data_IF_820081827294
#
_entry.id   IF_820081827294
#
_cell.length_a   1.000
_cell.length_b   1.000
_cell.length_c   1.000
_cell.angle_alpha   90.00
_cell.angle_beta   90.00
_cell.angle_gamma   90.00
#
_symmetry.space_group_name_H-M   'P 1'
#
loop_
_entity.id
_entity.type
_entity.pdbx_description
1 polymer ?
#
# COMPACT_ATOMS: atom_id res chain seq x y z
N UNK A 1 -23.91 -6.50 22.60
CA UNK A 1 -24.30 -7.20 21.70
C UNK A 1 -24.45 -6.85 20.12
N UNK A 2 -23.66 -7.07 19.39
CA UNK A 2 -23.62 -6.86 17.94
C UNK A 2 -24.85 -7.84 17.51
N UNK A 3 -26.04 -7.11 16.90
CA UNK A 3 -27.16 -8.36 16.55
C UNK A 3 -26.52 -7.88 14.41
N UNK A 4 -26.87 -9.35 13.62
CA UNK A 4 -26.76 -9.41 12.31
C UNK A 4 -28.54 -9.52 12.47
N UNK A 5 -29.67 -8.51 11.47
CA UNK A 5 -30.76 -8.25 10.90
C UNK A 5 -30.66 -9.51 10.10
N UNK A 6 -30.09 -9.86 8.85
CA UNK A 6 -30.43 -10.66 8.26
C UNK A 6 -29.53 -11.61 7.37
N UNK A 7 -30.25 -12.51 7.47
CA UNK A 7 -28.37 -13.56 6.60
C UNK A 7 -29.19 -14.25 5.49
N UNK A 8 -28.98 -14.22 4.10
CA UNK A 8 -29.72 -14.72 3.13
C UNK A 8 -28.39 -16.36 2.97
N UNK A 9 -29.59 -16.83 2.26
CA UNK A 9 -28.59 -18.20 2.50
C UNK A 9 -29.31 -18.93 0.81
N UNK A 10 -28.57 -19.42 -0.12
CA UNK A 10 -28.75 -19.78 -1.12
C UNK A 10 -28.40 -21.33 -1.24
N UNK A 11 -29.19 -22.46 -0.69
CA UNK A 11 -28.85 -24.07 -0.74
C UNK A 11 -29.39 -25.09 -1.81
N UNK A 12 -28.60 -26.10 -2.16
CA UNK A 12 -29.16 -26.69 -3.05
C UNK A 12 -29.28 -28.17 -2.57
N UNK A 13 -30.28 -29.08 -2.62
CA UNK A 13 -30.78 -30.16 -2.10
C UNK A 13 -30.73 -31.13 -2.95
N UNK A 14 -29.38 -32.24 -3.26
CA UNK A 14 -29.51 -32.87 -4.57
C UNK A 14 -30.83 -33.87 -4.70
N UNK A 15 -31.30 -34.21 -5.54
CA UNK A 15 -33.02 -35.18 -5.81
C UNK A 15 -32.35 -36.37 -5.37
N UNK A 16 -31.18 -37.09 -5.59
CA UNK A 16 -30.59 -38.59 -5.00
C UNK A 16 -30.72 -38.41 -3.49
N UNK A 17 -30.12 -37.48 -2.70
CA UNK A 17 -29.94 -37.53 -1.24
C UNK A 17 -31.33 -36.62 -0.81
N UNK A 18 -32.52 -36.46 -1.29
CA UNK A 18 -33.86 -35.75 -0.32
C UNK A 18 -34.23 -36.77 0.43
N UNK A 19 -34.38 -38.14 0.16
CA UNK A 19 -35.46 -39.04 1.17
C UNK A 19 -34.35 -39.51 2.54
N UNK A 20 -32.83 -39.36 2.49
CA UNK A 20 -31.96 -39.84 3.27
C UNK A 20 -32.01 -38.28 3.92
N UNK A 21 -31.31 -37.33 3.86
CA UNK A 21 -31.50 -36.15 4.58
C UNK A 21 -33.27 -35.53 5.41
N UNK A 22 -34.49 -35.56 4.30
CA UNK A 22 -35.30 -35.79 5.01
C UNK A 22 -35.73 -36.68 6.12
N UNK A 23 -35.19 -37.74 6.47
CA UNK A 23 -35.75 -38.79 6.74
C UNK A 23 -34.48 -38.71 8.23
N UNK A 24 -33.46 -38.25 8.08
CA UNK A 24 -32.38 -38.06 9.34
C UNK A 24 -32.30 -36.34 9.99
N UNK A 25 -32.86 -35.51 9.29
CA UNK A 25 -32.82 -34.24 9.64
C UNK A 25 -34.21 -33.81 9.34
N UNK A 26 -35.11 -34.22 9.33
CA UNK A 26 -36.90 -33.52 8.72
C UNK A 26 -36.88 -33.00 7.53
N UNK A 27 -37.95 -32.02 7.46
CA UNK A 27 -38.12 -31.30 6.21
C UNK A 27 -37.17 -29.90 6.06
N UNK A 28 -36.73 -29.79 7.81
CA UNK A 28 -36.55 -28.65 8.14
C UNK A 28 -34.67 -28.64 8.47
N UNK A 29 -34.32 -29.08 7.45
CA UNK A 29 -32.54 -29.53 7.65
C UNK A 29 -32.10 -28.43 7.61
N UNK A 30 -32.28 -27.23 6.83
CA UNK A 30 -31.93 -25.89 6.14
C UNK A 30 -31.97 -24.75 8.10
N UNK A 31 -32.59 -25.27 8.82
CA UNK A 31 -32.73 -24.27 9.93
C UNK A 31 -31.59 -25.02 10.88
N UNK A 32 -30.82 -26.30 10.96
CA UNK A 32 -30.03 -26.57 11.87
C UNK A 32 -29.19 -26.86 11.34
N UNK A 33 -28.78 -26.79 9.83
CA UNK A 33 -27.55 -27.46 9.12
C UNK A 33 -26.85 -25.81 8.99
N UNK A 34 -27.80 -24.36 8.40
CA UNK A 34 -27.57 -23.80 7.58
C UNK A 34 -27.78 -22.60 8.40
N UNK A 35 -29.04 -22.26 8.90
CA UNK A 35 -29.30 -20.99 9.86
C UNK A 35 -28.59 -20.96 11.58
N UNK A 36 -28.84 -22.36 11.95
CA UNK A 36 -28.88 -22.21 13.34
C UNK A 36 -26.36 -22.48 13.82
N UNK A 37 -26.09 -22.93 12.59
CA UNK A 37 -24.83 -22.77 12.26
C UNK A 37 -24.58 -21.62 12.03
N UNK A 38 -25.02 -20.78 11.10
CA UNK A 38 -24.03 -19.46 11.02
C UNK A 38 -24.63 -18.93 11.80
N UNK A 39 -25.63 -18.67 12.80
CA UNK A 39 -25.37 -17.92 14.23
C UNK A 39 -24.04 -18.66 15.59
N UNK A 40 -24.23 -19.95 15.29
CA UNK A 40 -22.72 -19.66 16.27
C UNK A 40 -21.64 -19.81 15.64
N UNK A 41 -21.44 -19.79 14.20
CA UNK A 41 -19.81 -19.39 13.32
C UNK A 41 -20.00 -17.47 13.70
N UNK A 42 -21.22 -16.95 13.48
CA UNK A 42 -20.90 -15.45 13.56
C UNK A 42 -20.53 -15.46 15.29
N UNK A 43 -21.33 -16.01 16.07
CA UNK A 43 -20.80 -15.61 17.22
C UNK A 43 -19.72 -16.11 17.98
N UNK A 44 -18.61 -16.71 17.47
CA UNK A 44 -17.86 -17.53 17.63
C UNK A 44 -16.95 -15.96 17.44
N UNK A 45 -17.10 -15.97 15.71
CA UNK A 45 -16.11 -14.53 14.69
C UNK A 45 -15.80 -13.55 15.56
N UNK A 46 -16.89 -13.05 16.07
CA UNK A 46 -17.31 -11.62 17.16
C UNK A 46 -16.68 -12.04 18.41
N UNK A 47 -16.53 -13.43 18.53
CA UNK A 47 -15.96 -13.32 20.63
C UNK A 47 -14.48 -13.07 20.29
N UNK A 48 -13.62 -13.58 18.77
CA UNK A 48 -12.46 -13.41 18.63
C UNK A 48 -11.68 -12.24 18.18
N UNK A 49 -12.31 -11.62 17.49
CA UNK A 49 -12.49 -10.31 17.40
C UNK A 49 -13.28 -8.93 17.74
N UNK A 50 -12.56 -8.08 17.26
CA UNK A 50 -12.70 -6.60 17.67
C UNK A 50 -14.36 -5.81 17.05
N UNK A 51 -15.06 -5.37 17.36
CA UNK A 51 -16.35 -4.81 16.74
C UNK A 51 -15.18 -4.15 15.21
N UNK A 52 -14.74 -3.08 15.41
CA UNK A 52 -13.53 -2.55 14.50
C UNK A 52 -13.19 -3.51 13.20
N UNK A 53 -12.71 -4.27 13.96
CA UNK A 53 -12.26 -5.34 12.86
C UNK A 53 -12.84 -6.43 11.89
N UNK A 54 -14.34 -6.70 12.67
CA UNK A 54 -15.30 -6.97 12.00
C UNK A 54 -16.29 -6.44 11.06
N UNK A 55 -16.39 -4.58 11.33
CA UNK A 55 -17.23 -3.92 10.70
C UNK A 55 -16.32 -3.50 9.71
N UNK A 56 -14.99 -3.32 9.59
CA UNK A 56 -14.52 -2.71 8.43
C UNK A 56 -12.84 -3.89 8.16
N UNK A 57 -12.69 -4.44 7.84
CA UNK A 57 -11.08 -5.23 7.77
C UNK A 57 -11.53 -6.30 7.43
N UNK A 58 -12.18 -7.18 8.19
CA UNK A 58 -12.99 -8.92 8.21
C UNK A 58 -14.16 -8.87 7.24
N UNK A 59 -15.13 -7.75 7.41
CA UNK A 59 -16.71 -7.96 7.08
C UNK A 59 -16.65 -8.89 5.46
N UNK A 60 -16.14 -8.08 4.46
CA UNK A 60 -16.01 -8.82 3.18
C UNK A 60 -15.50 -9.89 2.78
N UNK A 61 -14.97 -10.36 4.27
CA UNK A 61 -14.36 -11.69 4.08
C UNK A 61 -15.13 -12.88 4.93
N UNK A 62 -16.28 -12.44 5.82
CA UNK A 62 -16.88 -13.21 6.13
C UNK A 62 -18.06 -13.93 5.60
N UNK A 63 -18.29 -13.71 4.64
CA UNK A 63 -19.26 -14.23 3.57
C UNK A 63 -18.68 -15.64 3.08
N UNK A 64 -17.49 -15.59 2.69
CA UNK A 64 -16.16 -16.94 2.54
C UNK A 64 -16.03 -17.45 3.81
N UNK A 65 -15.42 -17.02 4.61
CA UNK A 65 -15.10 -17.98 6.04
C UNK A 65 -16.80 -18.85 5.82
N UNK A 66 -17.73 -18.29 6.41
CA UNK A 66 -19.02 -18.92 6.57
C UNK A 66 -19.43 -20.23 5.63
N UNK A 67 -19.10 -19.68 4.31
CA UNK A 67 -19.45 -20.56 2.99
C UNK A 67 -18.31 -21.92 3.58
N UNK A 68 -17.40 -21.66 3.57
CA UNK A 68 -16.36 -22.94 3.36
C UNK A 68 -16.74 -23.67 4.68
N UNK A 69 -16.58 -22.82 6.17
CA UNK A 69 -16.82 -23.58 7.24
C UNK A 69 -18.13 -24.40 6.99
N UNK A 70 -19.06 -23.80 6.78
CA UNK A 70 -20.38 -24.59 6.62
C UNK A 70 -20.31 -25.63 5.22
N UNK A 71 -19.50 -25.27 4.66
CA UNK A 71 -19.59 -26.73 3.60
C UNK A 71 -18.80 -27.79 3.83
N UNK A 72 -17.64 -27.30 4.28
CA UNK A 72 -17.19 -28.55 5.06
C UNK A 72 -17.51 -29.09 6.27
N UNK A 73 -18.63 -29.02 7.01
CA UNK A 73 -19.45 -29.50 8.04
C UNK A 73 -20.30 -30.12 7.37
N UNK A 74 -21.07 -29.72 6.66
CA UNK A 74 -21.97 -30.68 5.41
C UNK A 74 -21.84 -31.78 4.88
N UNK A 75 -20.82 -31.11 4.07
CA UNK A 75 -19.89 -32.32 3.37
C UNK A 75 -19.71 -33.79 4.13
N UNK A 76 -19.45 -34.01 5.86
CA UNK A 76 -19.52 -34.88 6.61
C UNK A 76 -20.77 -35.22 7.04
N UNK A 77 -21.59 -35.03 7.29
CA UNK A 77 -23.08 -35.35 8.06
C UNK A 77 -24.22 -35.13 7.12
N UNK A 78 -24.22 -34.22 5.86
CA UNK A 78 -25.19 -34.46 5.23
C UNK A 78 -24.79 -34.25 3.52
N UNK A 79 -24.47 -35.31 3.31
CA UNK A 79 -24.14 -35.65 1.21
C UNK A 79 -25.02 -35.08 0.93
N UNK A 80 -24.55 -34.70 -0.34
CA UNK A 80 -25.54 -34.06 -1.33
C UNK A 80 -26.47 -32.55 -0.68
N UNK A 81 -26.23 -31.66 0.62
CA UNK A 81 -26.34 -30.57 0.42
C UNK A 81 -25.46 -29.69 0.28
N UNK A 82 -25.56 -28.79 -0.70
CA UNK A 82 -24.55 -27.57 -1.32
C UNK A 82 -24.59 -26.18 -0.88
N UNK A 83 -24.09 -25.38 -0.29
CA UNK A 83 -24.23 -23.65 -0.27
C UNK A 83 -23.63 -23.24 -1.12
N UNK A 84 -24.70 -22.34 -2.00
CA UNK A 84 -24.34 -21.72 -3.55
C UNK A 84 -23.20 -20.35 -3.00
N UNK A 85 -24.53 -19.89 -2.05
CA UNK A 85 -24.12 -18.42 -1.34
C UNK A 85 -24.81 -18.12 -0.39
N UNK A 86 -23.75 -17.20 0.27
CA UNK A 86 -24.10 -16.90 1.99
C UNK A 86 -23.63 -15.44 2.02
N UNK A 87 -24.98 -14.35 2.48
CA UNK A 87 -24.53 -12.95 2.43
C UNK A 87 -25.36 -12.60 3.45
N UNK A 88 -24.36 -12.04 4.28
CA UNK A 88 -24.91 -11.68 5.39
C UNK A 88 -25.10 -10.00 5.70
N UNK A 89 -26.01 -9.42 5.90
CA UNK A 89 -26.16 -7.86 6.72
C UNK A 89 -24.97 -7.40 6.77
N UNK A 90 -24.57 -5.57 6.81
CA UNK A 90 -23.92 -5.17 7.90
C UNK A 90 -24.43 -5.15 9.00
N UNK A 91 -23.76 -5.43 10.60
CA UNK A 91 -24.22 -6.19 11.70
C UNK A 91 -25.02 -4.40 12.44
N UNK A 92 -25.71 -4.05 12.82
CA UNK A 92 -26.53 -2.87 13.74
C UNK A 92 -25.64 -2.68 14.73
N UNK A 93 -25.16 -1.32 14.73
CA UNK A 93 -24.07 -0.77 15.67
C UNK A 93 -24.41 0.04 16.89
N UNK A 94 -25.01 0.40 18.03
CA UNK A 94 -25.92 1.41 18.94
C UNK A 94 -25.18 2.43 18.35
N UNK A 95 -25.73 3.70 18.30
CA UNK A 95 -25.60 5.06 18.24
C UNK A 95 -24.29 5.55 19.00
N UNK A 96 -24.65 5.03 20.48
CA UNK A 96 -23.07 5.69 21.12
C UNK A 96 -21.61 5.24 20.74
N UNK A 97 -21.92 4.00 20.85
CA UNK A 97 -20.88 3.39 19.97
C UNK A 97 -19.98 3.80 18.59
N UNK A 98 -21.41 4.38 17.50
CA UNK A 98 -20.56 5.01 16.44
C UNK A 98 -19.97 6.20 17.14
N UNK A 99 -20.62 7.33 17.67
CA UNK A 99 -20.00 8.52 18.04
C UNK A 99 -18.67 7.91 18.68
N UNK A 100 -18.26 7.68 19.38
CA UNK A 100 -17.02 7.35 19.94
C UNK A 100 -16.07 6.70 18.75
N UNK A 101 -16.76 6.02 18.31
CA UNK A 101 -15.68 5.23 17.03
C UNK A 101 -15.13 6.53 15.91
N UNK A 102 -15.59 7.32 15.58
CA UNK A 102 -15.79 8.00 15.05
C UNK A 102 -14.54 9.21 15.64
N UNK A 103 -14.90 9.63 16.50
CA UNK A 103 -13.66 10.30 17.53
C UNK A 103 -12.35 9.55 17.36
N UNK A 104 -12.47 7.82 17.56
CA UNK A 104 -11.14 7.57 17.72
C UNK A 104 -10.57 7.77 16.01
N UNK A 105 -11.27 7.39 15.09
CA UNK A 105 -10.67 6.43 13.34
C UNK A 105 -10.29 8.68 13.21
N UNK A 106 -10.84 9.35 13.83
CA UNK A 106 -10.53 10.81 13.32
C UNK A 106 -9.10 11.06 13.67
N UNK A 107 -9.19 11.01 14.96
CA UNK A 107 -7.57 10.77 15.47
C UNK A 107 -6.65 9.90 15.49
N UNK A 108 -6.54 8.46 15.03
CA UNK A 108 -6.21 8.04 14.09
C UNK A 108 -5.30 8.39 13.08
N UNK A 109 -6.39 8.76 12.40
CA UNK A 109 -6.10 9.63 11.08
C UNK A 109 -5.44 10.79 10.83
N UNK A 110 -5.39 11.65 11.84
CA UNK A 110 -4.84 12.52 12.53
C UNK A 110 -3.03 12.40 12.85
N UNK A 111 -2.90 11.36 13.69
CA UNK A 111 -1.77 10.51 14.07
C UNK A 111 -1.00 10.04 13.01
N UNK A 112 -1.38 9.79 11.77
CA UNK A 112 -1.28 8.92 10.54
C UNK A 112 -0.67 9.68 9.96
N UNK A 113 -1.30 11.13 9.14
CA UNK A 113 -1.11 12.03 8.75
C UNK A 113 -0.14 12.53 8.97
N UNK A 114 -0.18 12.89 10.56
CA UNK A 114 1.14 13.74 11.50
C UNK A 114 2.42 12.87 11.14
N UNK A 115 1.97 11.59 11.64
CA UNK A 115 3.82 10.72 11.00
C UNK A 115 4.32 10.63 9.89
N UNK A 116 3.21 10.79 8.69
CA UNK A 116 3.29 10.89 7.20
C UNK A 116 4.07 12.36 7.07
N UNK A 117 3.90 13.44 7.52
CA UNK A 117 4.16 14.72 7.03
C UNK A 117 5.46 14.75 8.01
N UNK A 118 5.68 14.78 9.37
CA UNK A 118 7.35 13.91 9.70
C UNK A 118 8.25 13.55 8.79
N UNK A 119 7.52 12.26 8.16
CA UNK A 119 8.56 11.46 7.37
C UNK A 119 9.14 12.45 5.77
N UNK A 120 7.89 12.79 5.53
CA UNK A 120 8.15 14.02 4.40
C UNK A 120 8.48 14.83 4.51
N UNK A 121 8.61 15.64 5.72
CA UNK A 121 9.76 16.76 5.90
C UNK A 121 11.49 16.22 6.17
N UNK A 122 11.64 14.98 7.21
CA UNK A 122 12.51 14.54 7.19
C UNK A 122 13.65 14.18 5.77
N UNK A 123 12.63 13.54 4.53
CA UNK A 123 12.95 13.42 3.61
C UNK A 123 13.24 14.61 2.39
N UNK A 124 12.53 15.43 2.20
CA UNK A 124 12.90 16.59 1.98
C UNK A 124 14.25 17.38 2.24
N UNK A 125 14.47 17.56 3.64
CA UNK A 125 15.39 17.56 4.49
C UNK A 125 17.24 17.20 3.76
N UNK A 126 16.59 15.66 4.07
CA UNK A 126 17.98 14.56 3.13
C UNK A 126 17.88 14.62 1.71
N UNK A 127 17.21 15.20 0.96
CA UNK A 127 16.96 16.05 -0.64
C UNK A 127 17.71 17.15 -0.61
N UNK A 128 17.37 17.95 0.15
CA UNK A 128 17.72 19.23 -0.19
C UNK A 128 19.09 19.26 0.24
N UNK A 129 19.55 18.67 1.27
CA UNK A 129 21.12 18.50 1.58
C UNK A 129 21.94 17.45 0.56
N UNK A 130 21.17 16.90 -0.02
CA UNK A 130 22.37 16.35 -1.31
C UNK A 130 22.02 16.69 -2.37
N UNK A 131 20.97 18.11 -2.63
CA UNK A 131 20.72 18.84 -3.45
C UNK A 131 22.02 19.63 -3.51
N UNK A 132 22.18 20.50 -2.02
CA UNK A 132 22.90 21.43 -1.94
C UNK A 132 24.85 21.28 -2.28
N UNK A 133 24.68 19.82 -1.76
CA UNK A 133 26.16 19.21 -2.12
C UNK A 133 26.24 19.14 -3.76
N UNK A 134 25.47 18.36 -4.59
CA UNK A 134 25.64 18.10 -5.72
C UNK A 134 25.65 19.79 -6.43
N UNK A 135 25.14 20.52 -6.30
CA UNK A 135 25.04 21.75 -6.59
C UNK A 135 26.18 22.58 -6.62
N UNK A 136 27.23 22.79 -5.07
CA UNK A 136 28.43 23.12 -4.50
C UNK A 136 29.67 22.01 -5.38
N UNK A 137 29.58 20.80 -5.89
CA UNK A 137 30.36 20.08 -6.43
C UNK A 137 30.64 20.62 -8.08
N UNK A 138 29.32 20.66 -8.43
CA UNK A 138 29.01 21.43 -10.12
C UNK A 138 29.82 23.09 -9.96
N UNK A 139 29.48 23.77 -9.51
CA UNK A 139 29.82 25.08 -9.23
C UNK A 139 31.30 24.89 -8.98
N UNK A 140 32.03 23.71 -7.92
CA UNK A 140 33.19 23.72 -8.03
C UNK A 140 34.02 22.96 -9.45
N UNK A 141 33.18 22.48 -10.57
CA UNK A 141 33.81 21.92 -11.19
C UNK A 141 33.74 22.78 -12.65
N UNK A 142 33.01 23.90 -12.78
CA UNK A 142 32.51 24.49 -13.59
C UNK A 142 33.56 25.81 -13.46
N UNK A 143 33.97 25.95 -12.01
CA UNK A 143 35.16 26.74 -12.01
C UNK A 143 36.18 26.71 -12.32
N UNK A 144 36.80 25.20 -12.10
CA UNK A 144 38.28 24.59 -12.11
C UNK A 144 37.65 24.50 -13.83
N UNK A 145 37.05 24.31 -14.73
CA UNK A 145 37.04 24.32 -16.12
C UNK A 145 37.03 25.99 -17.03
N UNK A 146 36.63 27.22 -16.08
CA UNK A 146 36.84 28.09 -16.34
C UNK A 146 38.64 28.46 -15.71
N UNK A 147 38.84 28.23 -14.79
CA UNK A 147 40.27 28.28 -14.24
C UNK A 147 41.31 27.99 -15.60
N UNK A 148 40.86 26.24 -15.96
CA UNK A 148 41.80 25.51 -17.02
C UNK A 148 41.82 26.47 -18.38
N UNK A 149 40.46 27.10 -18.94
CA UNK A 149 40.54 27.76 -20.01
C UNK A 149 41.03 28.85 -19.88
N UNK A 150 40.78 29.95 -18.84
CA UNK A 150 42.17 31.14 -18.94
C UNK A 150 43.27 30.68 -18.93
N UNK A 151 43.65 29.69 -18.16
CA UNK A 151 44.94 29.53 -18.20
C UNK A 151 45.52 28.72 -19.44
N UNK A 152 44.82 28.29 -20.44
CA UNK A 152 45.02 27.58 -21.94
C UNK A 152 45.20 29.12 -22.52
N UNK A 153 44.03 30.22 -22.39
CA UNK A 153 44.23 31.22 -22.99
C UNK A 153 45.53 32.43 -22.93
N UNK A 154 46.06 32.21 -21.93
CA UNK A 154 47.06 33.08 -21.23
C UNK A 154 48.42 32.17 -21.16
N UNK A 155 48.08 30.84 -21.30
CA UNK A 155 49.66 30.42 -22.14
C UNK A 155 49.97 30.73 -23.56
N UNK A 156 48.30 30.41 -24.14
CA UNK A 156 48.74 30.61 -25.70
C UNK A 156 49.01 31.86 -26.18
N UNK A 157 48.87 32.89 -25.40
CA UNK A 157 48.77 34.57 -25.68
C UNK A 157 50.90 34.15 -25.56
N UNK A 158 51.14 33.84 -24.03
CA UNK A 158 52.30 33.75 -23.96
C UNK A 158 53.71 32.96 -25.01
N UNK A 159 52.84 32.13 -26.18
CA UNK A 159 53.50 31.67 -27.04
C UNK A 159 53.03 32.24 -27.94
N UNK A 160 52.43 33.01 -28.43
CA UNK A 160 52.59 34.08 -29.93
C UNK A 160 53.23 35.04 -29.46
N UNK A 161 53.53 35.54 -27.98
CA UNK A 161 54.18 36.91 -28.13
C UNK A 161 55.96 35.66 -27.93
N UNK A 162 56.17 34.99 -27.60
CA UNK A 162 57.52 34.43 -27.72
C UNK A 162 57.68 33.95 -28.96
N UNK A 163 57.05 33.77 -29.63
CA UNK A 163 57.03 33.46 -31.76
C UNK A 163 57.24 34.81 -31.85
N UNK A 164 56.75 35.85 -31.40
CA UNK A 164 56.69 37.22 -32.05
C UNK A 164 58.02 37.95 -31.56
N UNK A 165 58.18 37.64 -30.72
CA UNK A 165 59.59 37.83 -30.09
C UNK A 165 61.03 37.66 -31.01
N UNK A 166 60.15 35.84 -31.03
CA UNK A 166 61.97 35.21 -32.10
C UNK A 166 61.68 36.03 -33.28
N UNK A 167 60.37 36.09 -34.10
CA UNK A 167 60.86 36.84 -35.23
C UNK A 167 61.18 37.90 -35.62
N UNK A 168 61.18 38.73 -34.39
CA UNK A 168 61.51 40.04 -34.40
C UNK A 168 62.99 40.05 -34.47
N UNK A 169 63.23 39.46 -32.81
CA UNK A 169 65.06 38.89 -33.43
C UNK A 169 65.59 38.30 -34.71
N UNK A 170 64.89 38.03 -34.99
CA UNK A 170 65.28 36.75 -36.39
C UNK A 170 65.58 38.35 -37.72
N UNK A 171 64.48 38.66 -37.61
CA UNK A 171 64.13 40.00 -38.41
C UNK A 171 65.82 41.21 -38.14
N UNK A 172 65.59 41.62 -36.83
CA UNK A 172 66.20 42.19 -37.02
C UNK A 172 67.99 41.83 -36.80
N UNK A 173 68.29 40.98 -36.57
CA UNK A 173 69.61 40.12 -37.09
C UNK A 173 69.96 39.66 -38.66
N UNK A 174 68.67 39.88 -39.73
CA UNK A 174 68.73 39.42 -40.78
C UNK A 174 69.35 40.89 -41.37
N UNK A 175 68.54 42.32 -40.77
CA UNK A 175 69.08 43.40 -41.20
C UNK A 175 71.01 44.14 -41.04
N UNK A 176 70.74 43.32 -39.85
CA UNK A 176 71.93 43.98 -39.72
C UNK A 176 73.17 43.03 -39.85
N UNK A 177 73.04 41.92 -40.60
CA UNK A 177 74.36 40.86 -40.90
C UNK A 177 74.02 41.35 -42.92
N UNK A 178 73.50 42.33 -43.33
CA UNK A 178 73.37 42.97 -44.68
C UNK A 178 74.12 43.75 -44.93
#
# INVERSE_FOLDING_TARGET
IIKFDKVEVVNQLHADYVHSIVKNYTVNYDRTWIYDKIHHEINQFCSRHTLHEVYIDKFDQLDEILTETLQKDINVFAPGLSIIAIRVTKPKIPIEILSKYEKIEAEKARVMVAIQTQKLVEKEAETERKKAVIEAEKESMVAAIHLNRTLAEKMNMQLIATIENEMRFAKVKAEADA
#
